data_IF_243733115018
#
_entry.id   IF_243733115018
#
_cell.length_a   1.000
_cell.length_b   1.000
_cell.length_c   1.000
_cell.angle_alpha   90.00
_cell.angle_beta   90.00
_cell.angle_gamma   90.00
#
_symmetry.space_group_name_H-M   'P 1'
#
loop_
_entity.id
_entity.type
_entity.pdbx_description
1 polymer ?
#
# COMPACT_ATOMS: atom_id res chain seq x y z
N UNK A 1 -30.79 -30.49 4.02
CA UNK A 1 -30.37 -29.31 3.89
C UNK A 1 -30.79 -28.62 4.64
N UNK A 2 -30.00 -28.12 5.58
CA UNK A 2 -30.77 -26.63 6.76
C UNK A 2 -30.47 -25.76 6.33
N UNK A 3 -31.61 -24.78 5.99
CA UNK A 3 -31.38 -23.65 5.17
C UNK A 3 -30.98 -22.32 6.38
N UNK A 4 -29.89 -21.34 6.42
CA UNK A 4 -29.71 -20.76 7.35
C UNK A 4 -30.84 -19.68 7.40
N UNK A 5 -31.42 -19.47 8.58
CA UNK A 5 -32.27 -18.56 9.20
C UNK A 5 -31.36 -17.38 9.20
N UNK A 6 -32.29 -15.61 8.32
CA UNK A 6 -31.92 -14.83 8.30
C UNK A 6 -31.49 -14.20 9.47
N UNK A 7 -30.88 -13.84 10.34
CA UNK A 7 -31.16 -12.85 11.83
C UNK A 7 -32.03 -11.42 11.71
N UNK A 8 -32.84 -11.47 12.13
CA UNK A 8 -33.77 -10.05 12.25
C UNK A 8 -33.47 -8.97 12.66
N UNK A 9 -33.54 -8.33 12.12
CA UNK A 9 -32.85 -6.81 12.75
C UNK A 9 -33.81 -6.28 13.63
N UNK A 10 -33.80 -6.07 14.82
CA UNK A 10 -34.96 -6.20 16.20
C UNK A 10 -35.15 -4.11 15.42
N UNK A 11 -36.54 -4.00 15.52
CA UNK A 11 -36.93 -2.78 15.36
C UNK A 11 -36.71 -1.82 16.56
N UNK A 12 -35.85 -0.53 16.12
CA UNK A 12 -35.25 0.54 16.39
C UNK A 12 -36.66 0.98 18.05
N UNK A 13 -36.46 1.03 19.23
CA UNK A 13 -37.08 1.11 19.99
C UNK A 13 -37.27 2.68 20.29
N UNK A 14 -38.58 2.88 20.23
CA UNK A 14 -38.94 4.36 20.04
C UNK A 14 -39.01 5.18 21.51
N UNK A 15 -38.88 4.71 22.39
CA UNK A 15 -38.61 5.08 24.07
C UNK A 15 -37.18 5.44 24.62
N UNK A 16 -36.20 5.59 23.19
CA UNK A 16 -34.86 6.21 23.62
C UNK A 16 -34.60 7.85 24.35
N UNK A 17 -34.92 7.87 25.37
CA UNK A 17 -34.87 9.38 26.00
C UNK A 17 -34.28 10.43 24.96
N UNK A 18 -34.80 11.44 24.46
CA UNK A 18 -33.66 12.57 23.49
C UNK A 18 -32.85 12.46 24.07
N UNK A 19 -31.93 12.45 23.24
CA UNK A 19 -30.34 12.93 23.60
C UNK A 19 -30.47 14.71 23.94
N UNK A 20 -30.76 15.18 24.74
CA UNK A 20 -30.34 16.97 25.01
C UNK A 20 -29.45 17.71 23.81
N UNK A 21 -30.31 18.09 23.11
CA UNK A 21 -29.55 19.40 22.34
C UNK A 21 -29.40 20.46 22.30
N UNK A 22 -28.34 19.95 23.58
CA UNK A 22 -27.75 21.83 24.07
C UNK A 22 -26.75 22.16 22.82
N UNK A 23 -27.60 23.08 22.42
CA UNK A 23 -26.92 24.19 21.67
C UNK A 23 -25.89 24.46 21.90
N UNK A 24 -24.52 23.86 21.31
CA UNK A 24 -23.25 24.12 20.93
C UNK A 24 -23.02 24.65 19.96
N UNK A 25 -23.36 25.85 20.33
CA UNK A 25 -22.21 27.11 19.46
C UNK A 25 -21.42 27.43 19.85
N UNK A 26 -20.65 25.94 19.75
CA UNK A 26 -18.89 25.51 20.12
C UNK A 26 -18.51 25.09 18.79
N UNK A 27 -17.55 25.74 18.33
CA UNK A 27 -16.53 25.17 17.13
C UNK A 27 -16.68 23.59 17.15
N UNK A 28 -16.60 22.50 16.50
CA UNK A 28 -16.22 21.31 16.58
C UNK A 28 -14.63 20.95 17.34
N UNK A 29 -13.78 21.88 16.91
CA UNK A 29 -12.54 21.61 17.31
C UNK A 29 -12.15 22.05 18.64
N UNK A 30 -13.57 22.64 19.77
CA UNK A 30 -13.11 22.72 20.62
C UNK A 30 -13.87 21.54 21.77
N UNK A 31 -14.86 20.67 21.37
CA UNK A 31 -15.53 19.63 22.06
C UNK A 31 -14.47 18.81 22.39
N UNK A 32 -13.31 19.08 21.60
CA UNK A 32 -12.26 17.59 22.50
C UNK A 32 -11.76 18.09 23.79
N UNK A 33 -11.85 19.49 24.14
CA UNK A 33 -11.06 19.77 25.36
C UNK A 33 -12.42 19.55 26.50
N UNK A 34 -13.20 19.75 26.32
CA UNK A 34 -14.42 19.67 27.42
C UNK A 34 -14.46 18.06 27.61
N UNK A 35 -14.34 17.04 26.28
CA UNK A 35 -14.35 15.60 26.76
C UNK A 35 -12.94 15.19 27.62
N UNK A 36 -12.09 15.82 27.31
CA UNK A 36 -11.08 15.93 28.19
C UNK A 36 -10.95 16.10 29.64
N UNK A 37 -11.48 16.86 29.97
CA UNK A 37 -11.56 17.60 30.69
C UNK A 37 -12.74 17.02 32.21
N UNK A 38 -13.90 16.15 31.37
CA UNK A 38 -14.90 15.51 31.68
C UNK A 38 -14.60 13.84 32.16
N UNK A 39 -13.45 12.98 31.82
CA UNK A 39 -12.84 11.94 32.18
C UNK A 39 -12.33 12.07 34.11
N UNK A 40 -12.71 11.49 34.85
CA UNK A 40 -12.38 11.59 36.16
C UNK A 40 -11.60 10.08 36.09
N UNK A 41 -10.65 9.91 35.00
CA UNK A 41 -9.89 8.25 35.21
C UNK A 41 -8.43 9.01 34.99
N UNK A 42 -8.28 10.59 35.34
CA UNK A 42 -7.16 11.14 35.20
C UNK A 42 -6.26 10.62 36.21
N UNK A 43 -6.92 10.64 37.33
CA UNK A 43 -6.33 10.32 38.73
C UNK A 43 -5.57 9.23 39.09
N UNK A 44 -6.32 8.09 38.68
CA UNK A 44 -5.13 7.11 38.74
C UNK A 44 -4.15 6.55 37.67
N UNK A 45 -4.35 7.31 36.59
CA UNK A 45 -3.06 7.93 35.61
C UNK A 45 -1.89 8.67 36.08
N UNK A 46 -2.66 9.96 36.73
CA UNK A 46 -1.46 10.57 37.96
C UNK A 46 -0.73 10.28 38.74
N UNK A 47 -1.57 8.74 39.34
CA UNK A 47 -0.58 7.97 40.42
C UNK A 47 0.57 6.85 40.08
N UNK A 48 0.07 6.78 38.66
CA UNK A 48 1.26 5.69 38.24
C UNK A 48 2.10 6.46 36.91
N UNK A 49 1.84 7.64 37.19
CA UNK A 49 2.81 8.78 36.76
C UNK A 49 3.75 9.58 37.86
N UNK A 50 2.98 9.28 38.94
CA UNK A 50 4.00 9.65 40.41
C UNK A 50 4.80 8.39 40.45
N UNK A 51 4.35 7.34 40.66
CA UNK A 51 5.20 6.06 40.77
C UNK A 51 6.27 6.15 39.63
N UNK A 52 6.26 6.10 38.30
CA UNK A 52 7.37 6.44 37.27
C UNK A 52 8.18 7.66 37.75
N UNK A 53 7.92 8.35 38.60
CA UNK A 53 8.70 10.00 38.50
C UNK A 53 9.84 9.60 39.27
N UNK A 54 9.73 8.88 40.14
CA UNK A 54 10.32 8.16 41.65
C UNK A 54 11.52 7.26 41.43
N UNK A 55 11.25 6.58 39.60
CA UNK A 55 12.64 5.83 39.11
C UNK A 55 13.55 6.34 38.38
N UNK A 56 13.70 7.81 38.27
CA UNK A 56 14.64 8.77 37.34
C UNK A 56 15.28 9.57 38.19
N UNK A 57 15.63 8.80 39.37
CA UNK A 57 16.74 9.46 39.90
C UNK A 57 18.16 9.21 39.35
N UNK A 58 19.46 9.53 39.44
CA UNK A 58 20.41 9.83 38.78
C UNK A 58 21.42 8.87 39.15
N UNK A 59 21.31 7.80 38.74
CA UNK A 59 22.84 6.77 39.77
C UNK A 59 24.03 6.92 39.61
N UNK A 60 24.66 6.55 40.84
CA UNK A 60 25.92 7.05 40.98
C UNK A 60 27.27 6.63 40.17
N UNK A 61 27.74 7.60 39.53
CA UNK A 61 28.51 7.46 38.73
C UNK A 61 28.02 7.95 37.11
N UNK A 62 26.67 8.11 37.06
CA UNK A 62 26.32 8.26 35.76
C UNK A 62 26.35 9.95 35.27
N UNK A 63 26.91 10.25 34.29
CA UNK A 63 27.03 11.32 33.36
C UNK A 63 26.20 11.87 32.81
N UNK A 64 25.66 13.15 33.12
CA UNK A 64 24.32 14.17 32.67
C UNK A 64 23.84 13.89 31.85
N UNK A 65 24.87 13.35 30.46
CA UNK A 65 24.16 13.25 29.52
C UNK A 65 23.33 11.57 29.38
N UNK A 66 24.39 10.62 29.53
CA UNK A 66 23.64 9.34 30.11
C UNK A 66 22.57 9.43 30.74
N UNK A 67 22.28 10.32 31.94
CA UNK A 67 20.91 10.12 32.65
C UNK A 67 19.92 11.16 31.44
N UNK A 68 20.15 11.95 30.94
CA UNK A 68 19.47 12.74 29.94
C UNK A 68 18.77 12.00 29.26
N UNK A 69 19.71 10.66 28.52
CA UNK A 69 19.45 10.06 27.68
C UNK A 69 18.17 9.04 27.94
N UNK A 70 18.49 8.40 29.26
CA UNK A 70 17.90 7.62 29.96
C UNK A 70 16.25 8.19 30.44
N UNK A 71 16.04 9.17 30.65
CA UNK A 71 15.15 10.47 30.81
C UNK A 71 14.29 10.26 29.76
N UNK A 72 14.68 10.77 28.53
CA UNK A 72 14.45 10.77 27.03
C UNK A 72 13.91 9.25 26.65
N UNK A 73 14.48 7.72 26.93
CA UNK A 73 14.34 6.92 26.13
C UNK A 73 12.62 6.74 27.19
N UNK A 74 12.87 6.46 28.49
CA UNK A 74 11.78 6.49 29.25
C UNK A 74 10.14 7.19 28.82
N UNK A 75 10.59 8.11 28.73
CA UNK A 75 9.79 9.28 27.90
C UNK A 75 9.11 8.94 26.79
N UNK A 76 10.32 8.59 26.00
CA UNK A 76 9.28 8.10 25.01
C UNK A 76 8.49 7.01 24.88
N UNK A 77 9.29 5.87 25.79
CA UNK A 77 8.85 4.51 25.63
C UNK A 77 7.28 4.71 26.70
N UNK A 78 6.82 5.87 27.32
CA UNK A 78 5.45 6.05 28.28
C UNK A 78 4.76 6.32 26.70
N UNK A 79 5.04 7.23 26.55
CA UNK A 79 4.17 8.07 25.09
C UNK A 79 3.85 7.03 24.02
N UNK A 80 4.80 5.97 23.46
CA UNK A 80 4.49 5.21 22.33
C UNK A 80 3.81 4.10 23.32
N UNK A 81 4.11 3.60 24.35
CA UNK A 81 3.35 2.66 24.63
C UNK A 81 1.76 2.84 25.42
N UNK A 82 1.49 3.87 25.67
CA UNK A 82 0.18 4.50 24.92
C UNK A 82 -0.94 4.84 24.02
N UNK A 83 0.08 4.54 22.69
CA UNK A 83 -0.81 3.99 21.40
C UNK A 83 -0.65 2.92 20.77
N UNK A 84 -0.14 2.25 21.76
CA UNK A 84 0.12 0.56 20.82
C UNK A 84 -0.98 -0.10 21.49
N UNK A 85 -2.07 -0.02 22.79
CA UNK A 85 -3.35 -0.57 23.53
C UNK A 85 -4.10 0.30 22.55
N UNK A 86 -4.33 0.93 21.55
CA UNK A 86 -5.71 1.11 21.06
C UNK A 86 -5.84 -0.65 20.16
N UNK A 87 -7.27 -1.13 20.71
CA UNK A 87 -7.93 -2.22 20.58
C UNK A 87 -8.36 -2.40 19.39
N UNK A 88 -9.18 -1.60 18.44
CA UNK A 88 -9.27 -1.29 17.01
C UNK A 88 -7.96 -1.30 15.88
N UNK A 89 -6.90 -0.77 16.47
CA UNK A 89 -5.81 -0.75 15.65
C UNK A 89 -5.19 -1.83 15.26
N UNK A 90 -5.14 -2.98 16.82
CA UNK A 90 -4.38 -4.37 16.57
C UNK A 90 -5.42 -4.96 16.07
N UNK A 91 -7.01 -4.95 16.09
CA UNK A 91 -7.79 -5.93 15.65
C UNK A 91 -8.01 -5.87 14.22
N UNK A 92 -7.70 -4.59 13.52
CA UNK A 92 -7.77 -4.08 11.71
C UNK A 92 -6.23 -4.54 11.08
N UNK A 93 -5.27 -4.80 11.82
CA UNK A 93 -3.99 -5.30 11.45
C UNK A 93 -4.30 -6.71 11.75
N UNK A 94 -4.75 -7.72 12.74
CA UNK A 94 -5.02 -8.75 12.82
C UNK A 94 -5.92 -9.62 11.56
N UNK A 95 -6.65 -8.39 11.14
CA UNK A 95 -7.67 -8.73 10.40
C UNK A 95 -7.57 -8.71 8.46
N UNK A 96 -6.05 -7.35 8.43
CA UNK A 96 -5.17 -7.55 7.25
C UNK A 96 -4.58 -8.21 7.27
N UNK A 97 -3.96 -9.10 8.10
CA UNK A 97 -2.61 -10.18 8.24
C UNK A 97 -3.43 -11.79 8.01
N UNK A 98 -4.57 -11.56 8.16
CA UNK A 98 -5.46 -12.89 8.00
C UNK A 98 -5.93 -13.15 6.37
N UNK A 99 -6.45 -12.14 5.83
CA UNK A 99 -6.76 -11.44 4.88
C UNK A 99 -5.48 -11.74 3.68
N UNK A 100 -4.03 -11.51 4.40
CA UNK A 100 -3.04 -12.04 3.30
C UNK A 100 -2.49 -12.97 2.97
N UNK A 101 -2.47 -14.04 4.54
CA UNK A 101 -2.64 -15.11 4.55
C UNK A 101 -3.68 -16.35 3.61
N UNK A 102 -4.82 -15.62 3.81
CA UNK A 102 -5.67 -16.34 3.00
C UNK A 102 -5.63 -15.92 1.48
N UNK A 103 -4.91 -14.57 1.02
CA UNK A 103 -4.67 -14.96 -0.07
C UNK A 103 -4.28 -15.17 -0.77
N UNK A 104 -2.77 -15.59 -0.38
CA UNK A 104 -1.76 -16.47 0.08
C UNK A 104 -1.92 -17.68 -0.26
N UNK A 105 -2.96 -18.27 0.43
CA UNK A 105 -3.45 -19.47 0.35
C UNK A 105 -4.07 -19.72 -1.25
N UNK A 106 -5.32 -19.01 -1.58
CA UNK A 106 -5.93 -19.26 -2.38
C UNK A 106 -5.06 -18.98 -3.70
N UNK A 107 -4.04 -18.12 -3.74
CA UNK A 107 -3.04 -18.19 -5.04
C UNK A 107 -2.53 -19.76 -5.20
N UNK A 108 -1.71 -20.28 -3.68
CA UNK A 108 -1.13 -21.50 -4.00
C UNK A 108 -2.32 -22.38 -4.55
N UNK A 109 -3.50 -22.45 -4.19
CA UNK A 109 -4.45 -23.44 -4.66
C UNK A 109 -4.27 -23.24 -6.15
N UNK A 110 -4.72 -22.13 -6.44
CA UNK A 110 -5.10 -21.80 -8.10
C UNK A 110 -3.93 -22.30 -8.87
N UNK A 111 -2.53 -22.00 -8.38
CA UNK A 111 -1.87 -22.91 -9.02
C UNK A 111 -1.42 -23.97 -9.37
N UNK A 112 -2.32 -24.95 -8.01
CA UNK A 112 -1.81 -25.99 -7.69
C UNK A 112 -3.01 -26.66 -8.76
N UNK A 113 -3.86 -25.93 -8.78
CA UNK A 113 -5.67 -26.54 -9.99
C UNK A 113 -5.39 -26.71 -11.42
N UNK A 114 -4.36 -25.46 -11.44
CA UNK A 114 -3.68 -24.64 -12.59
C UNK A 114 -2.78 -25.56 -13.32
N UNK A 115 -2.42 -26.55 -12.34
CA UNK A 115 -0.78 -27.46 -12.66
C UNK A 115 -1.67 -28.53 -12.70
N UNK A 116 -2.71 -29.11 -11.85
CA UNK A 116 -3.73 -29.68 -12.18
C UNK A 116 -4.23 -30.55 -13.35
N UNK A 117 -4.79 -29.27 -13.98
CA UNK A 117 -5.53 -30.00 -15.17
C UNK A 117 -4.68 -29.69 -16.65
N UNK A 118 -3.75 -29.76 -16.20
CA UNK A 118 -2.35 -29.76 -17.62
C UNK A 118 -1.68 -30.78 -16.86
N UNK A 119 -2.48 -32.09 -17.77
CA UNK A 119 -2.64 -33.48 -17.94
C UNK A 119 -1.29 -33.67 -18.65
N UNK A 120 -0.21 -33.74 -18.34
CA UNK A 120 1.37 -33.85 -19.12
C UNK A 120 1.15 -35.08 -19.68
N UNK A 121 0.38 -36.27 -19.71
CA UNK A 121 0.04 -37.40 -20.25
C UNK A 121 -0.20 -37.50 -21.69
N UNK A 122 -0.35 -36.43 -22.11
CA UNK A 122 -0.46 -36.18 -23.82
C UNK A 122 0.74 -35.42 -24.52
N UNK A 123 1.79 -34.92 -23.57
CA UNK A 123 3.24 -34.34 -24.16
C UNK A 123 4.56 -35.33 -23.80
N UNK A 124 4.04 -36.30 -25.05
CA UNK A 124 5.68 -36.65 -25.08
C UNK A 124 6.44 -35.97 -26.00
N UNK A 125 7.24 -35.47 -25.38
CA UNK A 125 8.64 -34.43 -25.62
C UNK A 125 9.52 -35.09 -26.89
N UNK A 126 9.48 -35.04 -27.80
CA UNK A 126 10.77 -36.35 -28.95
C UNK A 126 11.76 -35.04 -28.86
N UNK A 127 12.67 -35.26 -27.53
CA UNK A 127 14.19 -34.60 -27.98
C UNK A 127 15.38 -35.24 -28.64
N UNK A 128 15.44 -34.96 -29.83
CA UNK A 128 16.63 -35.79 -30.71
C UNK A 128 17.76 -35.61 -29.69
N UNK A 129 18.48 -36.39 -29.89
CA UNK A 129 20.14 -36.36 -28.80
C UNK A 129 20.86 -34.72 -29.51
N UNK A 130 20.69 -34.53 -30.21
CA UNK A 130 21.93 -33.90 -31.27
C UNK A 130 21.28 -32.36 -31.58
N UNK A 131 19.68 -32.32 -31.35
CA UNK A 131 19.19 -30.53 -31.44
C UNK A 131 19.25 -29.68 -30.23
N UNK A 132 19.89 -30.09 -29.09
CA UNK A 132 20.60 -29.24 -28.40
C UNK A 132 21.50 -28.42 -28.73
N UNK A 133 21.17 -27.37 -29.33
CA UNK A 133 22.44 -26.21 -30.12
C UNK A 133 22.85 -26.02 -28.36
N UNK A 134 24.08 -26.14 -28.16
CA UNK A 134 25.08 -25.70 -27.25
C UNK A 134 24.75 -24.21 -27.06
N UNK A 135 23.53 -23.72 -26.23
CA UNK A 135 23.46 -21.87 -26.34
C UNK A 135 24.49 -21.60 -25.44
N UNK A 136 25.40 -21.14 -25.86
CA UNK A 136 26.60 -19.96 -25.25
C UNK A 136 25.79 -19.61 -23.90
N UNK A 137 26.88 -19.91 -22.69
CA UNK A 137 26.45 -19.57 -21.40
C UNK A 137 25.94 -17.84 -21.74
N UNK A 138 24.63 -17.76 -21.36
CA UNK A 138 24.43 -16.03 -21.36
C UNK A 138 24.30 -15.57 -20.01
N UNK A 139 25.41 -15.05 -19.54
CA UNK A 139 25.69 -14.62 -18.46
C UNK A 139 24.75 -13.11 -18.23
N UNK A 140 23.43 -13.56 -17.27
CA UNK A 140 22.02 -13.00 -16.82
C UNK A 140 22.32 -12.33 -16.26
N UNK A 141 23.27 -12.27 -14.91
CA UNK A 141 23.51 -11.15 -14.44
C UNK A 141 24.24 -10.49 -14.37
N UNK A 142 23.43 -8.91 -14.26
CA UNK A 142 24.16 -7.46 -14.66
C UNK A 142 24.82 -7.67 -12.68
N UNK A 143 25.84 -7.42 -12.80
CA UNK A 143 26.42 -7.29 -11.31
C UNK A 143 25.50 -6.06 -10.41
N UNK A 144 25.20 -6.41 -9.26
CA UNK A 144 24.57 -5.68 -8.47
C UNK A 144 25.76 -4.54 -7.94
N UNK A 145 25.50 -3.66 -8.05
CA UNK A 145 26.44 -2.15 -7.56
C UNK A 145 26.73 -2.63 -6.04
N UNK A 146 27.77 -2.93 -5.74
CA UNK A 146 28.22 -2.56 -4.22
C UNK A 146 27.85 -1.42 -3.79
N UNK A 147 27.18 -1.52 -2.72
CA UNK A 147 27.25 -0.43 -2.01
C UNK A 147 27.89 0.01 -1.50
N UNK A 148 28.80 1.17 -1.93
CA UNK A 148 29.96 1.81 -1.07
C UNK A 148 29.51 1.34 0.47
N UNK A 149 31.17 0.91 0.64
CA UNK A 149 30.96 0.85 2.39
C UNK A 149 31.78 2.10 2.78
N UNK A 150 30.60 2.71 3.42
CA UNK A 150 31.18 4.09 4.02
C UNK A 150 31.96 3.66 5.45
N UNK A 151 33.27 4.15 5.12
CA UNK A 151 34.41 4.02 5.80
C UNK A 151 33.89 4.58 7.21
N UNK A 152 34.25 4.22 8.52
CA UNK A 152 34.18 4.73 9.87
C UNK A 152 34.58 6.24 9.91
N UNK A 153 34.36 6.96 9.72
CA UNK A 153 34.67 8.37 9.80
C UNK A 153 34.11 9.43 8.56
N UNK A 154 33.50 8.66 7.73
CA UNK A 154 33.30 9.47 5.79
C UNK A 154 31.75 9.76 6.36
N UNK A 155 31.32 10.95 6.33
CA UNK A 155 29.71 11.20 6.35
C UNK A 155 29.05 10.99 5.29
N UNK A 156 27.31 10.27 5.23
CA UNK A 156 26.50 10.10 4.30
C UNK A 156 26.01 11.07 3.53
N UNK A 157 26.03 10.50 2.00
CA UNK A 157 26.19 11.80 1.51
C UNK A 157 24.97 12.41 1.50
N UNK A 158 24.64 13.05 1.50
CA UNK A 158 23.41 14.24 1.47
C UNK A 158 22.84 14.20 -0.16
N UNK A 159 21.46 14.12 0.31
CA UNK A 159 20.66 13.63 -1.12
C UNK A 159 20.90 15.10 -1.75
N UNK A 160 20.75 16.33 -1.59
CA UNK A 160 21.56 17.55 -1.82
C UNK A 160 23.07 17.44 -2.72
N UNK A 161 23.99 16.43 -2.12
CA UNK A 161 25.50 16.64 -2.88
C UNK A 161 25.04 15.58 -4.44
N UNK A 162 24.30 14.91 -3.99
CA UNK A 162 23.89 13.60 -5.24
C UNK A 162 23.07 14.24 -6.45
N UNK A 163 22.63 15.23 -6.48
CA UNK A 163 21.72 16.22 -7.55
C UNK A 163 22.45 17.05 -8.18
N UNK A 164 24.12 17.52 -7.74
CA UNK A 164 24.85 18.23 -8.03
C UNK A 164 25.49 17.78 -9.20
N UNK A 165 26.25 15.67 -8.61
CA UNK A 165 27.01 15.05 -9.67
C UNK A 165 25.90 14.54 -10.97
N UNK A 166 24.94 15.01 -10.88
CA UNK A 166 24.45 14.39 -12.02
C UNK A 166 24.14 15.45 -13.68
N UNK A 167 24.67 16.53 -13.08
CA UNK A 167 24.94 17.55 -13.95
C UNK A 167 25.90 17.29 -15.09
N UNK A 168 27.50 16.70 -14.78
CA UNK A 168 28.75 17.03 -15.04
C UNK A 168 28.81 15.60 -15.88
N UNK A 169 27.81 14.98 -15.87
CA UNK A 169 27.56 13.34 -16.82
C UNK A 169 27.61 13.94 -18.37
N UNK A 170 28.68 13.44 -19.06
CA UNK A 170 29.13 13.77 -20.31
C UNK A 170 27.70 13.57 -21.67
N UNK A 171 27.19 14.46 -22.09
CA UNK A 171 26.33 14.98 -22.88
C UNK A 171 25.67 14.00 -23.66
N UNK A 172 25.32 13.05 -23.91
CA UNK A 172 24.97 12.43 -24.64
C UNK A 172 23.64 12.81 -24.60
N UNK A 173 22.71 13.97 -24.46
CA UNK A 173 21.72 14.19 -24.00
C UNK A 173 20.50 15.07 -25.51
N UNK A 174 20.85 15.28 -26.48
CA UNK A 174 19.97 15.73 -27.05
C UNK A 174 18.38 14.71 -27.58
N UNK A 175 19.39 13.36 -27.71
CA UNK A 175 18.13 12.56 -27.97
C UNK A 175 17.07 12.10 -26.46
N UNK A 176 18.23 11.36 -25.72
CA UNK A 176 17.03 11.64 -24.64
C UNK A 176 16.71 12.46 -23.64
N UNK A 177 17.02 13.33 -23.54
CA UNK A 177 16.43 14.75 -23.02
C UNK A 177 14.57 15.17 -23.36
N UNK A 178 14.92 15.40 -25.15
CA UNK A 178 13.36 14.59 -25.90
C UNK A 178 12.59 13.72 -25.12
N UNK A 179 13.37 12.58 -25.47
CA UNK A 179 12.28 11.20 -24.83
C UNK A 179 12.02 11.44 -23.05
N UNK A 180 12.86 12.11 -22.38
CA UNK A 180 12.77 12.01 -21.05
C UNK A 180 11.67 13.04 -20.45
N UNK A 181 11.44 14.51 -21.18
CA UNK A 181 10.81 15.23 -21.17
C UNK A 181 9.34 15.00 -20.98
N UNK A 182 9.17 13.92 -22.26
CA UNK A 182 7.59 13.40 -22.76
C UNK A 182 7.81 12.23 -21.77
N UNK A 183 8.19 11.45 -20.77
CA UNK A 183 7.89 10.54 -19.92
C UNK A 183 7.88 11.47 -18.70
N UNK A 184 8.50 12.74 -17.97
CA UNK A 184 7.82 13.20 -16.97
C UNK A 184 6.21 13.67 -17.35
N UNK A 185 6.03 14.45 -18.57
CA UNK A 185 4.97 14.98 -18.48
C UNK A 185 3.84 13.80 -18.75
N UNK A 186 4.10 12.78 -18.85
CA UNK A 186 3.33 11.36 -18.82
C UNK A 186 2.89 11.22 -17.62
N UNK A 187 4.10 11.17 -17.06
CA UNK A 187 3.82 10.69 -15.55
C UNK A 187 3.09 11.67 -14.60
N UNK A 188 3.53 12.89 -14.53
CA UNK A 188 2.73 14.11 -14.36
C UNK A 188 1.08 13.90 -14.64
N UNK A 189 1.04 13.61 -15.68
CA UNK A 189 -0.60 13.32 -16.24
C UNK A 189 -1.45 12.17 -15.65
N UNK A 190 -0.65 10.97 -15.70
CA UNK A 190 -1.14 9.76 -15.02
C UNK A 190 -1.40 10.20 -13.23
N UNK A 191 -0.52 11.00 -12.77
CA UNK A 191 -0.49 11.46 -11.66
C UNK A 191 -1.81 12.12 -11.23
N UNK A 192 -2.40 13.43 -11.95
CA UNK A 192 -3.31 13.97 -11.92
C UNK A 192 -4.09 13.23 -12.10
N UNK A 193 -4.17 12.31 -13.29
CA UNK A 193 -5.74 11.44 -13.15
C UNK A 193 -5.78 10.99 -12.45
N UNK A 194 -4.64 10.27 -11.40
CA UNK A 194 -5.13 9.15 -10.65
C UNK A 194 -5.95 10.00 -9.17
N UNK A 195 -4.91 11.02 -9.24
CA UNK A 195 -5.70 11.75 -7.87
C UNK A 195 -7.15 12.09 -8.40
N UNK A 196 -7.65 13.20 -9.54
CA UNK A 196 -9.07 13.26 -9.69
C UNK A 196 -9.71 12.00 -9.80
N UNK A 197 -9.22 10.88 -9.86
CA UNK A 197 -9.98 9.53 -9.66
C UNK A 197 -9.99 9.17 -8.47
N UNK A 198 -9.46 9.51 -7.71
CA UNK A 198 -9.82 9.71 -6.19
C UNK A 198 -10.44 10.00 -5.64
N UNK A 199 -10.61 11.30 -5.76
CA UNK A 199 -11.30 12.29 -5.26
C UNK A 199 -12.77 12.42 -5.71
N UNK A 200 -12.94 11.55 -6.83
CA UNK A 200 -14.34 11.35 -6.97
C UNK A 200 -15.18 10.49 -6.43
N UNK A 201 -16.53 11.09 -6.38
CA UNK A 201 -17.59 9.80 -5.48
C UNK A 201 -17.35 8.05 -5.97
N UNK A 202 -17.83 7.59 -4.94
CA UNK A 202 -17.64 5.63 -5.69
C UNK A 202 -19.04 5.63 -6.76
N UNK A 203 -19.74 6.54 -6.64
CA UNK A 203 -21.05 6.28 -7.75
C UNK A 203 -20.72 6.91 -8.60
N UNK A 204 -19.63 8.19 -8.84
CA UNK A 204 -19.06 8.48 -10.02
C UNK A 204 -18.02 7.74 -10.76
N UNK A 205 -17.17 7.37 -9.84
CA UNK A 205 -16.80 6.13 -10.54
C UNK A 205 -17.18 4.83 -10.97
N UNK A 206 -18.25 4.36 -10.86
CA UNK A 206 -19.06 3.05 -11.01
C UNK A 206 -19.65 3.79 -12.46
N UNK A 207 -20.13 4.93 -12.83
CA UNK A 207 -20.47 5.44 -14.14
C UNK A 207 -19.26 5.47 -15.19
N UNK A 208 -18.42 6.08 -14.26
CA UNK A 208 -16.83 6.34 -15.54
C UNK A 208 -16.86 4.55 -15.89
N UNK A 209 -16.68 3.44 -15.11
CA UNK A 209 -16.04 2.02 -15.14
C UNK A 209 -17.20 1.44 -16.32
N UNK A 210 -18.53 2.19 -15.80
CA UNK A 210 -19.64 1.50 -16.87
C UNK A 210 -19.13 1.99 -18.50
N UNK A 211 -19.25 3.33 -18.38
CA UNK A 211 -19.13 3.60 -19.80
C UNK A 211 -17.34 3.51 -20.47
N UNK A 212 -16.51 3.20 -19.72
CA UNK A 212 -15.53 2.56 -20.34
C UNK A 212 -15.32 0.70 -20.52
N UNK A 213 -16.62 0.29 -19.70
CA UNK A 213 -17.12 -1.29 -20.39
C UNK A 213 -17.27 -1.04 -22.15
N UNK A 214 -18.48 -0.23 -22.13
CA UNK A 214 -19.42 0.19 -23.49
C UNK A 214 -18.03 0.81 -23.91
N UNK A 215 -17.43 1.70 -23.94
CA UNK A 215 -16.24 1.45 -25.38
C UNK A 215 -15.98 0.80 -25.83
N UNK A 216 -15.31 -0.42 -24.86
CA UNK A 216 -14.44 -1.20 -24.97
C UNK A 216 -15.22 -2.40 -26.17
N UNK A 217 -16.52 -2.18 -25.31
CA UNK A 217 -17.59 -3.85 -26.29
C UNK A 217 -17.73 -3.13 -27.68
N UNK A 218 -17.71 -1.63 -27.66
CA UNK A 218 -17.97 -0.83 -29.05
C UNK A 218 -16.85 -0.62 -30.09
N UNK A 219 -15.60 -0.97 -29.54
CA UNK A 219 -13.97 -1.25 -30.41
C UNK A 219 -13.88 -2.49 -30.48
N UNK A 220 -14.25 -3.43 -29.82
CA UNK A 220 -14.54 -4.99 -30.25
C UNK A 220 -15.29 -4.72 -31.09
N UNK A 221 -16.51 -4.92 -31.53
CA UNK A 221 -17.71 -5.21 -32.07
C UNK A 221 -16.70 -4.29 -33.42
N UNK A 222 -16.66 -3.39 -33.77
CA UNK A 222 -15.70 -2.24 -34.63
C UNK A 222 -14.46 -3.53 -35.44
N UNK A 223 -13.79 -4.03 -34.39
CA UNK A 223 -12.72 -4.69 -34.95
C UNK A 223 -13.32 -5.44 -35.61
N UNK A 224 -14.16 -6.22 -34.64
CA UNK A 224 -14.15 -7.78 -35.42
C UNK A 224 -15.14 -7.50 -36.65
N UNK A 225 -15.75 -6.31 -36.71
CA UNK A 225 -16.97 -6.51 -38.27
C UNK A 225 -15.53 -5.72 -39.20
N UNK A 226 -14.88 -4.86 -38.65
CA UNK A 226 -13.61 -5.04 -39.60
C UNK A 226 -12.48 -6.25 -39.95
N UNK A 227 -12.40 -7.28 -39.53
CA UNK A 227 -11.82 -8.65 -39.55
C UNK A 227 -12.50 -9.38 -40.79
N UNK A 228 -13.99 -9.67 -40.36
CA UNK A 228 -15.05 -10.18 -40.85
C UNK A 228 -14.85 -9.52 -42.60
N UNK A 229 -14.95 -8.23 -42.53
CA UNK A 229 -14.66 -7.36 -43.96
C UNK A 229 -13.70 -8.33 -44.82
N UNK A 230 -12.14 -7.84 -44.01
CA UNK A 230 -10.98 -8.19 -44.52
C UNK A 230 -11.39 -9.87 -44.73
N UNK A 231 -11.43 -10.59 -43.98
CA UNK A 231 -11.98 -11.83 -44.68
C UNK A 231 -12.61 -12.35 -45.67
N UNK A 232 -13.97 -12.04 -45.65
CA UNK A 232 -14.87 -12.00 -46.59
C UNK A 232 -14.03 -11.34 -48.23
N UNK A 233 -13.51 -10.45 -48.36
CA UNK A 233 -12.66 -9.99 -49.52
C UNK A 233 -11.58 -10.61 -49.72
N UNK A 234 -11.13 -11.60 -48.87
CA UNK A 234 -9.50 -12.55 -49.00
C UNK A 234 -10.91 -13.24 -49.85
N UNK A 235 -12.24 -14.42 -49.41
CA UNK A 235 -12.77 -15.13 -50.04
C UNK A 235 -12.95 -15.11 -51.79
N UNK A 236 -13.75 -13.83 -51.60
CA UNK A 236 -14.49 -13.01 -53.44
C UNK A 236 -12.98 -13.46 -53.81
N UNK A 237 -11.54 -13.02 -53.59
CA UNK A 237 -10.78 -13.25 -54.43
C UNK A 237 -9.78 -14.19 -54.54
N UNK A 238 -10.42 -15.70 -54.11
CA UNK A 238 -9.75 -16.81 -54.21
C UNK A 238 -11.12 -17.34 -55.62
#
# INVERSE_FOLDING_TARGET
MPHKRRKHKDPKRFDAKPKSTQDNDMPGRFQWLLRAAADPKTDHRAAEAAKSRKSLKRLPGESDEAFSHRVKEATQKSQTGASKNQPRKTAKRKEHLAAKRQKVQNKAQERQDECQFRDFHHLQDQVRFNEVAMAPPVLKQVPRPMKQVIMPGESKPTPAAALKRAHDAPKDLLLNAKLAASTHALDDAKAKAKHRLQAMSTGQRQVLDKERLRIIAQYRAQRAAKLETINAQRETRK
#
